data_IF_003510538301
#
_entry.id   IF_003510538301
#
_cell.length_a   1.000
_cell.length_b   1.000
_cell.length_c   1.000
_cell.angle_alpha   90.00
_cell.angle_beta   90.00
_cell.angle_gamma   90.00
#
_symmetry.space_group_name_H-M   'P 1'
#
loop_
_entity.id
_entity.type
_entity.pdbx_description
1 polymer ?
#
# COMPACT_ATOMS: atom_id res chain seq x y z
N UNK A 1 9.18 14.49 1.62
CA UNK A 1 10.15 14.91 2.79
C UNK A 1 9.76 14.90 3.99
N UNK A 2 10.50 14.69 5.24
CA UNK A 2 10.11 14.57 6.51
C UNK A 2 10.49 16.05 7.67
N UNK A 3 9.69 16.49 7.95
CA UNK A 3 9.47 17.55 9.25
C UNK A 3 10.86 16.90 9.81
N UNK A 4 11.16 18.36 10.97
CA UNK A 4 12.04 18.13 12.08
C UNK A 4 12.26 17.16 12.95
N UNK A 5 10.58 16.49 13.27
CA UNK A 5 9.90 15.28 14.02
C UNK A 5 10.07 14.08 13.71
N UNK A 6 10.59 13.87 12.29
CA UNK A 6 10.62 12.87 11.14
C UNK A 6 8.60 12.64 10.48
N UNK A 7 8.39 13.39 10.80
CA UNK A 7 7.10 13.35 10.13
C UNK A 7 6.83 13.52 8.73
N UNK A 8 5.75 12.44 7.73
CA UNK A 8 6.13 12.49 6.52
C UNK A 8 5.40 13.19 5.99
N UNK A 9 5.98 14.52 5.05
CA UNK A 9 4.84 15.19 4.38
C UNK A 9 5.05 15.29 2.62
N UNK A 10 3.73 15.24 2.15
CA UNK A 10 3.68 14.48 1.09
C UNK A 10 3.03 15.71 0.47
N UNK A 11 3.07 16.26 -1.21
CA UNK A 11 2.79 17.60 -2.10
C UNK A 11 2.80 16.98 -3.39
N UNK A 12 1.75 17.28 -3.90
CA UNK A 12 1.49 16.63 -5.36
C UNK A 12 1.81 17.54 -6.21
N UNK A 13 2.68 17.64 -6.94
CA UNK A 13 3.34 19.34 -7.80
C UNK A 13 2.19 19.40 -8.99
N UNK A 14 1.22 18.60 -9.22
CA UNK A 14 0.60 18.81 -10.05
C UNK A 14 -1.20 18.42 -10.11
N UNK A 15 -2.15 18.90 -10.99
CA UNK A 15 -3.55 18.19 -10.76
C UNK A 15 -3.64 16.93 -11.58
N UNK A 16 -4.14 16.21 -10.55
CA UNK A 16 -4.24 14.38 -10.85
C UNK A 16 -5.71 14.25 -10.73
N UNK A 17 -6.87 14.97 -11.09
CA UNK A 17 -8.34 14.79 -11.40
C UNK A 17 -8.03 14.29 -12.37
N UNK A 18 -9.66 13.27 -12.08
CA UNK A 18 -9.55 12.81 -13.20
C UNK A 18 -9.00 11.63 -13.87
N UNK A 19 -7.74 11.52 -13.29
CA UNK A 19 -6.46 11.33 -13.91
C UNK A 19 -6.37 9.56 -13.16
N UNK A 20 -5.76 8.51 -13.99
CA UNK A 20 -5.66 6.98 -13.23
C UNK A 20 -4.50 7.28 -12.87
N UNK A 21 -4.08 7.38 -11.66
CA UNK A 21 -2.70 7.60 -10.62
C UNK A 21 -2.61 5.85 -10.43
N UNK A 22 -0.68 5.88 -10.53
CA UNK A 22 0.08 4.83 -10.19
C UNK A 22 1.05 5.13 -9.34
N UNK A 23 1.02 4.70 -8.17
CA UNK A 23 1.78 5.23 -7.13
C UNK A 23 2.54 4.06 -6.53
N UNK A 24 3.98 3.91 -7.23
CA UNK A 24 5.47 2.78 -6.96
C UNK A 24 5.71 3.18 -5.68
N UNK A 25 5.83 2.29 -5.02
CA UNK A 25 6.85 1.89 -3.26
C UNK A 25 7.31 0.83 -2.95
N UNK A 26 8.52 0.65 -3.01
CA UNK A 26 8.94 -0.41 -2.64
C UNK A 26 8.97 -1.40 -1.45
N UNK A 27 8.55 -0.88 -0.23
CA UNK A 27 8.30 -1.28 1.03
C UNK A 27 9.80 -1.94 1.33
N UNK A 28 11.00 -1.71 0.70
CA UNK A 28 12.32 -1.86 1.43
C UNK A 28 12.92 -1.09 1.70
N UNK A 29 13.44 -1.16 2.98
CA UNK A 29 14.54 -0.45 3.99
C UNK A 29 14.10 -0.03 5.16
N UNK A 30 13.18 1.74 5.20
CA UNK A 30 12.60 1.88 6.16
C UNK A 30 10.87 1.64 5.95
N UNK A 31 10.50 0.16 6.02
CA UNK A 31 9.26 -0.47 5.59
C UNK A 31 8.14 0.56 6.19
N UNK A 32 8.19 0.85 7.31
CA UNK A 32 6.95 1.62 8.22
C UNK A 32 6.84 2.96 7.51
N UNK A 33 8.00 3.65 7.41
CA UNK A 33 7.90 5.29 6.61
C UNK A 33 7.72 5.01 5.05
N UNK A 34 8.24 3.89 4.56
CA UNK A 34 7.57 3.80 3.10
C UNK A 34 5.96 3.34 3.12
N UNK A 35 5.47 2.38 4.32
CA UNK A 35 4.01 1.98 3.80
C UNK A 35 3.68 3.32 4.41
N UNK A 36 3.73 4.54 5.36
CA UNK A 36 3.17 5.75 6.04
C UNK A 36 3.44 6.65 4.31
N UNK A 37 4.27 6.86 4.07
CA UNK A 37 4.57 7.84 2.67
C UNK A 37 3.38 6.88 1.99
N UNK A 38 3.56 6.15 1.31
CA UNK A 38 2.31 5.35 0.14
C UNK A 38 1.25 6.00 0.80
N UNK A 39 0.59 5.53 1.88
CA UNK A 39 -0.97 6.26 2.62
C UNK A 39 -1.02 6.93 2.24
N UNK A 40 -0.21 8.19 2.86
CA UNK A 40 -0.10 9.69 2.99
C UNK A 40 -0.30 9.95 1.13
N UNK A 41 0.19 9.14 0.07
CA UNK A 41 0.42 9.89 -1.36
C UNK A 41 -1.08 9.18 -2.02
N UNK A 42 -1.74 7.79 -1.38
CA UNK A 42 -2.94 7.38 -1.85
C UNK A 42 -3.91 8.52 -1.46
N UNK A 43 -3.97 8.60 -0.06
CA UNK A 43 -4.91 9.74 0.64
C UNK A 43 -5.19 11.34 -0.16
N UNK A 44 -3.86 11.57 -0.52
CA UNK A 44 -3.77 12.99 -1.02
C UNK A 44 -4.22 13.25 -2.32
N UNK A 45 -3.74 12.25 -3.06
CA UNK A 45 -4.43 11.04 -4.61
C UNK A 45 -6.22 11.69 -4.86
N UNK A 46 -6.35 10.92 -3.34
CA UNK A 46 -8.15 10.72 -3.37
C UNK A 46 -8.51 11.74 -3.43
N UNK A 47 -8.01 12.94 -2.05
CA UNK A 47 -8.48 13.93 -1.68
C UNK A 47 -8.74 14.85 -3.07
N UNK A 48 -7.65 15.14 -4.15
CA UNK A 48 -7.13 15.32 -4.90
C UNK A 48 -8.34 15.04 -6.38
N UNK A 49 -9.00 14.45 -6.13
CA UNK A 49 -10.45 13.95 -7.17
C UNK A 49 -9.76 13.16 -7.84
N UNK A 50 -8.42 11.82 -8.21
CA UNK A 50 -8.11 10.69 -8.91
C UNK A 50 -9.26 10.06 -9.24
N UNK A 51 -9.53 9.83 -10.28
CA UNK A 51 -9.93 9.04 -11.15
C UNK A 51 -10.44 7.68 -10.60
N UNK A 52 -9.34 6.58 -10.63
CA UNK A 52 -8.43 5.84 -9.83
C UNK A 52 -7.41 5.64 -9.14
N UNK A 53 -6.80 5.12 -8.44
CA UNK A 53 -5.60 4.60 -7.72
C UNK A 53 -5.00 3.34 -7.75
N UNK A 54 -3.90 2.96 -8.13
CA UNK A 54 -3.33 1.74 -7.96
C UNK A 54 -2.17 1.85 -7.33
N UNK A 55 -1.82 1.25 -6.14
CA UNK A 55 -0.90 0.91 -5.53
C UNK A 55 -0.49 -0.10 -5.86
N UNK A 56 1.62 0.46 -6.62
CA UNK A 56 2.10 -0.41 -7.10
C UNK A 56 3.23 -1.33 -6.28
N UNK A 57 3.30 -2.27 -5.09
CA UNK A 57 3.92 -2.19 -4.31
C UNK A 57 4.75 -4.09 -4.89
N UNK A 58 5.92 -3.72 -5.32
CA UNK A 58 6.66 -4.82 -5.50
C UNK A 58 7.18 -5.68 -4.32
N UNK A 59 7.23 -5.03 -3.19
CA UNK A 59 7.59 -6.51 -2.08
C UNK A 59 6.86 -5.75 -1.15
N UNK A 60 5.68 -6.40 -0.95
CA UNK A 60 4.46 -6.76 -0.09
C UNK A 60 4.79 -5.91 1.74
N UNK A 61 4.94 -5.40 2.58
CA UNK A 61 5.25 -5.30 3.58
C UNK A 61 4.52 -5.94 4.46
N UNK A 62 4.91 -6.96 5.95
CA UNK A 62 4.69 -7.35 6.38
C UNK A 62 3.68 -9.01 6.30
N UNK A 63 4.04 -9.18 4.59
CA UNK A 63 3.89 -10.16 4.52
C UNK A 63 4.35 -11.61 5.12
N UNK A 64 5.33 -11.86 5.42
CA UNK A 64 5.39 -13.20 6.63
C UNK A 64 4.17 -13.07 7.77
N UNK A 65 3.49 -12.06 8.08
CA UNK A 65 3.03 -12.39 9.01
C UNK A 65 1.37 -12.47 8.80
N UNK A 66 0.95 -13.50 7.81
CA UNK A 66 -0.15 -13.38 7.28
C UNK A 66 -0.92 -14.44 8.02
N UNK A 67 -0.95 -15.28 9.26
CA UNK A 67 -1.61 -15.61 9.58
C UNK A 67 -1.22 -15.50 11.26
N UNK A 68 -2.62 -16.41 12.00
CA UNK A 68 -2.12 -16.29 13.62
C UNK A 68 -1.43 -17.13 14.07
N UNK A 69 -0.31 -17.15 14.61
CA UNK A 69 0.53 -18.35 14.80
C UNK A 69 0.36 -18.59 16.05
N UNK A 70 0.20 -17.75 17.25
CA UNK A 70 0.03 -17.87 18.46
C UNK A 70 -1.27 -16.98 18.98
N UNK A 71 -1.70 -17.28 20.17
CA UNK A 71 -2.73 -16.71 20.76
C UNK A 71 -2.19 -15.30 21.19
N UNK A 72 -3.19 -13.99 20.32
CA UNK A 72 -3.09 -12.63 20.36
C UNK A 72 -2.07 -12.31 19.78
N UNK A 73 -1.44 -13.37 18.41
CA UNK A 73 -0.94 -12.25 17.67
C UNK A 73 -1.40 -11.48 16.77
N UNK A 74 -1.21 -10.42 15.78
CA UNK A 74 -1.72 -10.28 14.90
C UNK A 74 -1.46 -10.79 13.42
N UNK A 75 -2.56 -10.16 12.73
CA UNK A 75 -2.21 -10.65 11.18
C UNK A 75 -2.18 -9.52 10.43
N UNK A 76 -0.81 -9.10 10.26
CA UNK A 76 -0.32 -7.76 10.38
C UNK A 76 -0.52 -7.05 8.33
N UNK A 77 -0.69 -8.35 7.84
CA UNK A 77 -0.80 -8.36 5.97
C UNK A 77 -1.70 -8.18 5.72
N UNK A 78 -2.94 -8.59 7.21
CA UNK A 78 -4.04 -8.27 6.40
C UNK A 78 -4.33 -6.70 6.76
N UNK A 79 -3.68 -6.53 8.16
CA UNK A 79 -3.97 -4.74 8.63
C UNK A 79 -3.86 -3.88 7.68
N UNK A 80 -2.66 -4.43 6.48
CA UNK A 80 -1.71 -2.91 5.59
C UNK A 80 -3.28 -3.40 4.54
N UNK A 81 -3.48 -4.47 4.06
CA UNK A 81 -4.57 -4.40 2.87
C UNK A 81 -6.02 -3.87 3.31
N UNK A 82 -5.85 -4.00 4.69
CA UNK A 82 -7.24 -2.94 4.90
C UNK A 82 -7.12 -1.54 4.88
N UNK A 83 -5.78 -1.16 5.16
CA UNK A 83 -5.25 -0.01 5.19
C UNK A 83 -5.26 1.21 3.94
N UNK A 84 -4.01 0.00 3.46
CA UNK A 84 -4.23 0.39 1.60
C UNK A 84 -6.08 1.17 1.19
N UNK A 85 -6.85 -0.30 1.54
CA UNK A 85 -8.38 -0.06 0.77
C UNK A 85 -8.92 1.63 1.56
N UNK A 86 -8.63 1.41 2.73
CA UNK A 86 -9.38 2.84 3.54
C UNK A 86 -8.77 4.16 3.33
N UNK A 87 -7.60 3.70 2.80
CA UNK A 87 -6.62 5.34 2.20
C UNK A 87 -7.06 5.72 1.16
N UNK A 88 -8.01 4.51 0.14
CA UNK A 88 -8.35 4.37 -1.35
C UNK A 88 -7.63 4.13 -1.84
N UNK A 89 -6.81 2.91 -2.21
CA UNK A 89 -6.57 2.40 -3.07
C UNK A 89 -7.45 1.44 -3.71
N UNK A 90 -7.61 1.89 -5.28
CA UNK A 90 -9.14 1.22 -5.53
C UNK A 90 -8.20 -0.12 -6.65
N UNK A 91 -6.86 -0.18 -6.64
CA UNK A 91 -6.29 -1.89 -7.04
C UNK A 91 -4.88 -1.73 -6.86
N UNK A 92 -4.22 -2.48 -6.27
CA UNK A 92 -2.94 -3.38 -5.98
C UNK A 92 -2.37 -3.84 -7.16
N UNK A 93 -1.32 -3.64 -7.41
CA UNK A 93 -0.12 -4.73 -8.20
C UNK A 93 0.79 -4.88 -7.07
N UNK A 94 1.23 -6.33 -7.29
CA UNK A 94 2.29 -6.72 -6.28
C UNK A 94 2.88 -7.85 -6.99
N UNK A 95 4.04 -8.19 -6.33
CA UNK A 95 4.83 -9.09 -6.66
C UNK A 95 5.45 -10.38 -5.67
N UNK A 96 5.47 -11.36 -6.08
CA UNK A 96 5.83 -12.62 -5.48
C UNK A 96 5.33 -12.90 -3.76
N UNK A 97 4.20 -12.66 -3.84
CA UNK A 97 3.55 -12.66 -1.92
C UNK A 97 4.15 -13.74 -1.37
N UNK A 98 3.92 -14.01 -0.05
CA UNK A 98 5.13 -14.81 0.79
C UNK A 98 3.98 -15.72 0.62
N UNK A 99 2.40 -15.60 0.52
CA UNK A 99 1.77 -16.57 0.46
C UNK A 99 0.06 -15.91 -0.28
N UNK A 100 0.09 -16.79 -1.19
CA UNK A 100 -1.18 -16.31 -2.05
C UNK A 100 -2.48 -16.28 -1.58
N UNK A 101 -2.89 -16.57 -0.20
CA UNK A 101 -3.99 -16.45 0.82
C UNK A 101 -3.90 -14.55 0.64
N UNK A 102 -2.85 -14.20 1.00
CA UNK A 102 -2.75 -12.56 1.13
C UNK A 102 -3.94 -12.01 0.25
N UNK A 103 -4.01 -12.33 -0.97
CA UNK A 103 -5.14 -11.55 -2.19
C UNK A 103 -5.80 -11.58 -1.82
N UNK A 104 -6.54 -12.82 -0.87
CA UNK A 104 -7.56 -12.57 -0.51
C UNK A 104 -8.00 -11.91 0.65
N UNK A 105 -6.84 -10.70 1.02
CA UNK A 105 -6.96 -9.98 2.35
C UNK A 105 -7.78 -8.12 1.38
N UNK A 106 -7.20 -8.68 0.52
CA UNK A 106 -8.29 -7.32 -0.22
C UNK A 106 -9.87 -7.02 -0.26
N UNK A 107 -10.25 -6.02 -0.04
CA UNK A 107 -11.56 -5.90 -0.48
C UNK A 107 -11.61 -4.94 -2.20
N UNK A 108 -10.27 -5.13 -2.46
CA UNK A 108 -10.28 -4.29 -3.70
C UNK A 108 -9.07 -4.82 -4.98
N UNK A 109 -9.47 -4.77 -6.02
CA UNK A 109 -8.81 -5.90 -7.09
C UNK A 109 -7.16 -6.00 -7.10
N UNK A 110 -6.41 -7.44 -7.18
CA UNK A 110 -5.37 -7.36 -6.99
C UNK A 110 -4.49 -7.98 -8.03
N UNK A 111 -3.53 -7.79 -8.80
CA UNK A 111 -2.60 -8.31 -9.60
C UNK A 111 -1.61 -9.34 -8.79
N UNK A 112 -1.16 -9.82 -9.04
CA UNK A 112 0.11 -10.60 -7.97
C UNK A 112 0.88 -11.37 -8.99
N UNK A 113 1.83 -10.51 -9.73
CA UNK A 113 2.93 -11.01 -10.28
C UNK A 113 3.92 -12.21 -9.64
N UNK A 114 4.70 -12.70 -10.82
CA UNK A 114 5.52 -13.84 -10.44
C UNK A 114 6.35 -13.21 -11.39
N UNK A 115 7.91 -13.86 -10.60
CA UNK A 115 9.35 -13.73 -11.42
C UNK A 115 9.58 -14.84 -11.51
N UNK A 116 8.90 -15.40 -13.10
CA UNK A 116 10.07 -16.37 -13.71
C UNK A 116 11.22 -16.76 -13.73
#
# INVERSE_FOLDING_TARGET
MKYSNQETSVTIGESVRDEDVFIVQSGCGEINDNLMELLIMINACKTASARRITAVIPCFPYARQDKKDKSRAPISAKLVANMLTVAGADHVITMDLHASQIQGFFNVPVDNLYAE
#
